data_IF_051094979842
#
_entry.id   IF_051094979842
#
_cell.length_a   1.000
_cell.length_b   1.000
_cell.length_c   1.000
_cell.angle_alpha   90.00
_cell.angle_beta   90.00
_cell.angle_gamma   90.00
#
_symmetry.space_group_name_H-M   'P 1'
#
loop_
_entity.id
_entity.type
_entity.pdbx_description
1 polymer ?
#
# COMPACT_ATOMS: atom_id res chain seq x y z
N UNK A 1 -4.66 14.59 3.71
CA UNK A 1 -3.49 13.56 3.40
C UNK A 1 -3.93 12.00 4.19
N UNK A 2 -3.43 11.19 2.92
CA UNK A 2 -3.79 9.72 3.38
C UNK A 2 -1.92 9.37 3.45
N UNK A 3 -2.13 8.20 4.53
CA UNK A 3 -0.53 7.85 5.21
C UNK A 3 -0.07 7.02 3.71
N UNK A 4 1.01 6.70 4.25
CA UNK A 4 1.39 5.89 2.83
C UNK A 4 1.61 4.66 3.42
N UNK A 5 1.44 3.79 2.55
CA UNK A 5 1.40 2.06 3.23
C UNK A 5 2.50 1.02 2.69
N UNK A 6 2.61 -0.04 3.38
CA UNK A 6 3.34 -1.05 3.21
C UNK A 6 2.37 -2.19 2.40
N UNK A 7 3.13 -2.85 1.99
CA UNK A 7 2.58 -3.82 1.10
C UNK A 7 1.63 -4.61 2.29
N UNK A 8 2.38 -5.00 3.11
CA UNK A 8 1.42 -5.19 4.27
C UNK A 8 -0.07 -5.01 4.60
N UNK A 9 0.21 -3.50 5.02
CA UNK A 9 -0.27 -2.73 5.27
C UNK A 9 -1.94 -2.55 4.01
N UNK A 10 -1.39 -2.56 2.85
CA UNK A 10 -2.47 -2.51 1.51
C UNK A 10 -2.94 -3.38 1.50
N UNK A 11 -2.49 -4.89 1.81
CA UNK A 11 -3.17 -6.07 1.53
C UNK A 11 -4.20 -6.38 3.05
N UNK A 12 -3.79 -5.72 4.29
CA UNK A 12 -4.79 -5.86 5.14
C UNK A 12 -5.98 -4.60 5.07
N UNK A 13 -5.59 -3.45 4.21
CA UNK A 13 -6.81 -2.43 3.75
C UNK A 13 -7.67 -3.26 2.72
N UNK A 14 -6.79 -3.72 1.74
CA UNK A 14 -7.67 -4.58 0.95
C UNK A 14 -9.17 -5.51 1.74
N UNK A 15 -8.27 -6.08 2.53
CA UNK A 15 -8.82 -7.55 3.09
C UNK A 15 -10.34 -6.76 3.94
N UNK A 16 -9.92 -5.36 4.51
CA UNK A 16 -10.91 -5.23 5.61
C UNK A 16 -12.01 -4.38 4.77
N UNK A 17 -11.60 -3.62 3.67
CA UNK A 17 -12.61 -3.09 3.22
C UNK A 17 -12.85 -3.11 1.63
N UNK A 18 -12.58 -4.20 1.41
CA UNK A 18 -12.13 -4.15 -0.39
C UNK A 18 -12.37 -3.50 -1.60
N UNK A 19 -10.96 -2.78 -1.53
CA UNK A 19 -10.43 -2.37 -2.17
C UNK A 19 -9.85 -2.60 -3.27
N UNK A 20 -9.65 -2.21 -4.49
CA UNK A 20 -9.14 -2.48 -5.76
C UNK A 20 -7.93 -2.86 -5.73
N UNK A 21 -7.59 -3.36 -5.03
CA UNK A 21 -6.28 -4.36 -4.87
C UNK A 21 -6.41 -5.61 -5.09
N UNK A 22 -4.84 -6.52 -5.68
CA UNK A 22 -5.24 -7.88 -5.34
C UNK A 22 -5.33 -8.05 -3.91
N UNK A 23 -5.59 -9.47 -3.72
CA UNK A 23 -5.80 -10.04 -2.46
C UNK A 23 -4.64 -10.90 -2.15
N UNK A 24 -3.31 -10.79 -2.00
CA UNK A 24 -2.35 -11.34 -2.47
C UNK A 24 -1.06 -10.22 -2.34
N UNK A 25 -0.41 -10.72 -1.38
CA UNK A 25 0.98 -9.59 -1.05
C UNK A 25 1.31 -9.68 -2.72
N UNK A 26 1.99 -10.80 -3.42
CA UNK A 26 2.48 -10.76 -4.22
C UNK A 26 1.84 -9.95 -5.68
N UNK A 27 0.44 -10.13 -5.82
CA UNK A 27 0.05 -9.72 -6.66
C UNK A 27 -0.28 -7.44 -6.53
N UNK A 28 -0.18 -7.73 -5.28
CA UNK A 28 0.51 -6.01 -4.76
C UNK A 28 1.34 -5.43 -5.60
N UNK A 29 2.42 -6.05 -4.86
CA UNK A 29 3.44 -5.86 -5.77
C UNK A 29 3.92 -5.58 -7.15
N UNK A 30 2.74 -6.51 -7.75
CA UNK A 30 3.28 -6.60 -9.20
C UNK A 30 2.40 -5.34 -9.45
N UNK A 31 1.33 -5.00 -9.09
CA UNK A 31 0.55 -3.64 -9.32
C UNK A 31 1.18 -2.86 -9.55
N UNK A 32 1.75 -2.38 -8.10
CA UNK A 32 2.68 -1.55 -8.23
C UNK A 32 4.10 -1.14 -8.82
N UNK A 33 4.38 -2.49 -9.30
CA UNK A 33 5.34 -1.81 -10.41
C UNK A 33 5.06 -2.09 -11.98
N UNK A 34 3.87 -2.76 -11.90
CA UNK A 34 3.21 -1.73 -13.49
C UNK A 34 2.91 -0.89 -13.65
N UNK A 35 2.22 0.18 -12.36
CA UNK A 35 1.86 1.48 -11.93
C UNK A 35 3.00 2.15 -12.35
N UNK A 36 4.00 1.87 -11.73
CA UNK A 36 5.44 2.57 -10.82
C UNK A 36 4.84 3.78 -10.12
N UNK A 37 4.10 2.83 -8.81
CA UNK A 37 3.97 3.80 -7.38
C UNK A 37 5.51 3.98 -6.98
N UNK A 38 5.32 5.80 -6.79
CA UNK A 38 6.27 6.28 -6.30
C UNK A 38 5.85 5.76 -4.37
N UNK A 39 7.36 5.64 -4.11
CA UNK A 39 7.49 4.75 -2.55
C UNK A 39 8.82 5.68 -1.98
N UNK A 40 9.12 5.43 -0.66
CA UNK A 40 10.38 5.98 0.19
C UNK A 40 10.31 4.81 1.08
N UNK A 41 11.93 4.65 1.66
CA UNK A 41 12.24 3.58 2.76
C UNK A 41 12.49 3.97 3.90
N UNK A 42 12.56 3.12 4.93
CA UNK A 42 11.85 4.13 5.87
C UNK A 42 12.78 2.65 6.88
N UNK A 43 13.26 3.14 8.13
CA UNK A 43 13.74 1.77 8.84
C UNK A 43 12.44 1.41 9.39
N UNK A 44 13.16 -0.06 9.48
CA UNK A 44 11.62 -1.01 9.61
C UNK A 44 11.50 -1.50 11.15
N UNK A 45 10.79 -1.54 11.76
CA UNK A 45 11.03 -2.06 13.70
C UNK A 45 11.93 -3.45 13.46
N UNK A 46 12.42 -3.57 14.88
CA UNK A 46 12.36 -5.08 14.72
C UNK A 46 14.06 -5.29 13.83
N UNK A 47 15.07 -4.84 13.90
CA UNK A 47 16.26 -4.51 14.18
C UNK A 47 16.69 -5.11 13.07
N UNK A 48 17.63 -5.75 12.43
CA UNK A 48 18.48 -6.00 11.39
C UNK A 48 18.07 -5.78 10.29
N UNK A 49 18.84 -5.05 9.55
CA UNK A 49 18.52 -4.34 8.09
C UNK A 49 17.27 -4.13 7.87
N UNK A 50 16.27 -4.02 8.14
CA UNK A 50 14.91 -3.82 8.14
C UNK A 50 14.86 -2.80 7.89
N UNK A 51 15.05 -2.59 6.60
CA UNK A 51 14.10 -1.22 5.32
C UNK A 51 12.89 -1.70 5.24
N UNK A 52 11.55 -0.73 5.29
CA UNK A 52 10.22 -1.37 4.95
C UNK A 52 9.90 -0.01 4.07
N UNK A 53 9.41 -0.63 2.88
CA UNK A 53 9.10 0.64 1.73
C UNK A 53 7.83 0.53 1.83
N UNK A 54 7.43 1.84 2.31
CA UNK A 54 5.94 2.50 1.98
C UNK A 54 5.75 3.56 1.00
N UNK A 55 4.27 3.33 0.52
CA UNK A 55 4.15 3.22 -1.02
C UNK A 55 2.99 4.81 -1.09
N UNK A 56 3.36 5.93 -2.17
CA UNK A 56 2.36 6.68 -1.86
C UNK A 56 1.11 5.67 -3.07
N UNK A 57 -0.14 6.20 -2.53
CA UNK A 57 -1.39 5.88 -2.95
C UNK A 57 -1.68 6.61 -4.25
N UNK A 58 -2.18 5.88 -5.41
CA UNK A 58 -2.32 6.45 -6.89
C UNK A 58 -3.52 7.49 -6.22
N UNK A 59 -4.07 8.45 -7.15
CA UNK A 59 -5.23 9.39 -6.71
C UNK A 59 -6.18 8.10 -7.04
N UNK A 60 -6.49 7.42 -7.77
CA UNK A 60 -8.11 6.38 -7.95
C UNK A 60 -8.45 5.63 -6.82
N UNK A 61 -7.22 5.23 -6.45
CA UNK A 61 -6.76 4.38 -5.01
C UNK A 61 -7.59 5.57 -3.81
N UNK A 62 -6.75 6.78 -3.90
CA UNK A 62 -7.47 7.96 -2.46
C UNK A 62 -9.18 8.02 -2.95
N UNK A 63 -9.44 8.27 -3.95
CA UNK A 63 -10.65 8.18 -4.40
C UNK A 63 -11.67 7.37 -4.19
N UNK A 64 -11.38 6.19 -4.02
CA UNK A 64 -11.88 4.70 -3.67
C UNK A 64 -11.90 4.73 -1.98
N UNK A 65 -11.09 5.27 -1.84
CA UNK A 65 -11.32 5.19 -0.10
C UNK A 65 -12.30 6.20 0.68
N UNK A 66 -11.95 7.39 0.13
CA UNK A 66 -12.70 8.45 0.31
C UNK A 66 -14.25 8.25 0.26
N UNK A 67 -14.40 7.94 -0.92
CA UNK A 67 -16.14 6.55 -0.91
C UNK A 67 -16.69 6.21 0.45
N UNK A 68 -15.81 5.52 0.59
CA UNK A 68 -16.26 4.58 1.47
C UNK A 68 -16.04 4.96 2.71
N UNK A 69 -15.59 6.43 3.10
CA UNK A 69 -15.50 7.23 4.55
C UNK A 69 -14.47 6.36 5.12
N UNK A 70 -13.39 6.09 4.64
CA UNK A 70 -12.26 6.16 5.56
C UNK A 70 -11.33 6.95 5.98
#
# INVERSE_FOLDING_TARGET
MYPKLSIAELLEWQKEHHLDLPATDRGIALKIQREDWEFEEVAGKGGKGGIKRIYTLPDYLIDEIKEKGL
#
